data_IF_142494805810
#
_entry.id   IF_142494805810
#
_cell.length_a   1.000
_cell.length_b   1.000
_cell.length_c   1.000
_cell.angle_alpha   90.00
_cell.angle_beta   90.00
_cell.angle_gamma   90.00
#
_symmetry.space_group_name_H-M   'P 1'
#
loop_
_entity.id
_entity.type
_entity.pdbx_description
1 polymer ?
#
# COMPACT_ATOMS: atom_id res chain seq x y z
N UNK A 1 -4.86 5.79 -18.56
CA UNK A 1 -5.35 4.23 -18.70
C UNK A 1 -6.38 4.01 -17.68
N UNK A 2 -7.72 3.13 -18.45
CA UNK A 2 -8.41 3.19 -18.02
C UNK A 2 -8.23 2.14 -17.04
N UNK A 3 -9.20 2.14 -15.56
CA UNK A 3 -9.05 1.20 -14.53
C UNK A 3 -9.79 -0.24 -14.69
N UNK A 4 -8.95 -1.08 -14.75
CA UNK A 4 -9.44 -2.01 -14.51
C UNK A 4 -9.91 -2.92 -13.79
N UNK A 5 -11.28 -3.48 -14.85
CA UNK A 5 -12.18 -4.70 -13.55
C UNK A 5 -12.55 -5.80 -13.85
N UNK A 6 -12.46 -6.61 -13.17
CA UNK A 6 -13.07 -8.08 -13.10
C UNK A 6 -13.45 -8.79 -14.24
N UNK A 7 -13.92 -7.99 -15.33
CA UNK A 7 -14.58 -8.49 -16.69
C UNK A 7 -13.58 -8.08 -17.97
N UNK A 8 -11.97 -7.50 -17.47
CA UNK A 8 -11.12 -7.35 -18.56
C UNK A 8 -10.43 -8.96 -18.64
N UNK A 9 -10.40 -9.35 -20.00
CA UNK A 9 -9.50 -9.86 -20.36
C UNK A 9 -8.15 -9.94 -21.05
N UNK A 10 -7.70 -11.01 -21.36
CA UNK A 10 -5.84 -10.88 -21.91
C UNK A 10 -6.59 -10.96 -23.37
N UNK A 11 -6.16 -10.47 -24.38
CA UNK A 11 -6.13 -10.92 -25.99
C UNK A 11 -5.19 -11.01 -27.06
N UNK A 12 -5.27 -12.09 -27.54
CA UNK A 12 -4.70 -12.26 -28.88
C UNK A 12 -4.68 -11.81 -30.19
N UNK A 13 -4.38 -10.80 -31.06
CA UNK A 13 -4.91 -10.59 -32.13
C UNK A 13 -6.54 -10.53 -31.98
N UNK A 14 -6.78 -9.54 -30.85
CA UNK A 14 -8.21 -9.10 -30.63
C UNK A 14 -9.30 -10.49 -30.11
N UNK A 15 -8.71 -11.84 -30.29
CA UNK A 15 -9.44 -12.83 -30.27
C UNK A 15 -9.14 -13.31 -28.16
N UNK A 16 -10.07 -13.62 -27.50
CA UNK A 16 -10.16 -13.97 -26.17
C UNK A 16 -9.28 -15.16 -25.60
N UNK A 17 -8.34 -15.31 -25.18
CA UNK A 17 -7.46 -15.73 -24.42
C UNK A 17 -7.60 -17.09 -23.61
N UNK A 18 -9.19 -16.19 -22.88
CA UNK A 18 -9.71 -17.43 -22.08
C UNK A 18 -8.97 -16.74 -20.58
N UNK A 19 -7.86 -16.04 -20.58
CA UNK A 19 -7.44 -15.66 -19.25
C UNK A 19 -8.14 -14.04 -18.88
N UNK A 20 -8.37 -13.52 -17.58
CA UNK A 20 -8.67 -12.76 -16.86
C UNK A 20 -7.56 -11.82 -16.47
N UNK A 21 -8.20 -10.39 -15.73
CA UNK A 21 -7.20 -9.84 -15.32
C UNK A 21 -7.45 -10.02 -13.72
N UNK A 22 -8.41 -11.21 -13.08
CA UNK A 22 -8.78 -11.70 -11.81
C UNK A 22 -7.51 -12.89 -11.69
N UNK A 23 -7.16 -13.36 -12.34
CA UNK A 23 -6.58 -14.66 -13.05
C UNK A 23 -4.55 -13.80 -12.63
N UNK A 24 -4.24 -12.96 -13.34
CA UNK A 24 -3.22 -12.17 -12.93
C UNK A 24 -3.42 -11.60 -11.29
N UNK A 25 -4.51 -11.34 -11.33
CA UNK A 25 -4.67 -10.35 -9.94
C UNK A 25 -3.71 -11.69 -8.72
N UNK A 26 -4.84 -12.89 -8.72
CA UNK A 26 -4.69 -13.77 -7.98
C UNK A 26 -3.38 -14.80 -8.03
N UNK A 27 -2.77 -14.30 -9.29
CA UNK A 27 -1.19 -15.29 -9.33
C UNK A 27 -0.03 -14.09 -8.68
N UNK A 28 -0.65 -12.49 -9.16
CA UNK A 28 0.56 -11.76 -8.23
C UNK A 28 0.49 -11.42 -6.76
N UNK A 29 -1.04 -10.81 -6.63
CA UNK A 29 -1.26 -10.46 -5.51
C UNK A 29 -1.55 -11.84 -3.68
N UNK A 30 -1.86 -12.93 -3.81
CA UNK A 30 -2.10 -13.59 -2.74
C UNK A 30 -1.07 -13.86 -2.17
N UNK A 31 0.46 -13.94 -2.32
CA UNK A 31 1.07 -13.23 -0.72
C UNK A 31 1.25 -12.24 0.23
N UNK A 32 0.12 -11.73 0.47
CA UNK A 32 -0.13 -10.57 1.53
C UNK A 32 0.63 -10.34 2.27
N UNK A 33 1.54 -11.18 2.77
CA UNK A 33 2.28 -11.64 4.29
C UNK A 33 4.01 -10.90 3.46
N UNK A 34 4.05 -11.16 2.47
CA UNK A 34 5.20 -10.14 1.64
C UNK A 34 5.03 -8.94 1.78
N UNK A 35 6.53 -8.33 2.02
CA UNK A 35 6.63 -6.57 2.54
C UNK A 35 6.20 -5.67 1.52
N UNK A 36 5.84 -5.93 0.22
CA UNK A 36 5.80 -5.39 -0.90
C UNK A 36 3.82 -5.57 -1.21
N UNK A 37 3.59 -6.21 -1.13
CA UNK A 37 2.09 -6.19 -0.96
C UNK A 37 1.19 -6.13 -0.04
N UNK A 38 1.82 -6.45 1.37
CA UNK A 38 1.25 -6.47 2.29
C UNK A 38 1.54 -4.41 2.37
N UNK A 39 2.73 -4.13 2.10
CA UNK A 39 2.67 -2.11 1.89
C UNK A 39 1.47 -1.81 0.49
N UNK A 40 0.80 -2.11 -0.25
CA UNK A 40 0.35 -2.21 -0.81
C UNK A 40 -1.68 -1.87 -0.20
N UNK A 41 -1.19 -3.41 0.40
CA UNK A 41 -3.09 -3.52 1.07
C UNK A 41 -2.82 -2.64 1.80
N UNK A 42 -1.89 -1.65 2.68
CA UNK A 42 -2.18 -0.95 4.11
C UNK A 42 -2.72 0.18 3.53
N UNK A 43 -1.86 0.32 2.17
CA UNK A 43 -2.21 1.93 1.38
C UNK A 43 -3.47 1.89 1.04
N UNK A 44 -4.59 0.21 0.62
CA UNK A 44 -5.84 0.75 0.35
C UNK A 44 -6.86 0.36 1.53
N UNK A 45 -6.29 -0.10 2.73
CA UNK A 45 -7.32 -0.13 3.76
C UNK A 45 -7.14 1.07 4.42
N UNK A 46 -6.34 2.31 3.87
CA UNK A 46 -5.86 3.53 4.85
C UNK A 46 -6.83 4.36 3.77
N UNK A 47 -6.75 4.15 2.14
CA UNK A 47 -7.60 4.45 1.05
C UNK A 47 -8.96 4.70 1.66
N UNK A 48 -9.46 3.20 1.56
CA UNK A 48 -11.25 2.76 2.06
C UNK A 48 -11.68 3.52 3.03
N UNK A 49 -10.97 3.39 4.19
CA UNK A 49 -11.33 4.54 5.35
C UNK A 49 -11.37 5.96 5.41
N UNK A 50 -10.43 6.70 4.06
CA UNK A 50 -10.99 8.14 3.96
C UNK A 50 -11.91 8.26 3.52
N UNK A 51 -12.56 7.40 2.39
CA UNK A 51 -13.49 7.60 1.80
C UNK A 51 -14.90 6.63 1.70
N UNK A 52 -16.23 7.48 1.77
CA UNK A 52 -17.14 6.22 1.43
C UNK A 52 -17.05 5.27 0.75
N UNK A 53 -17.62 4.09 1.14
CA UNK A 53 -17.59 3.10 0.23
C UNK A 53 -19.16 2.70 -0.74
N UNK A 54 -18.97 2.82 -2.06
CA UNK A 54 -17.39 1.91 -2.54
C UNK A 54 -16.36 3.11 -2.72
N UNK A 55 -15.14 2.89 -2.22
CA UNK A 55 -13.75 4.25 -2.69
C UNK A 55 -13.81 4.52 -3.97
N UNK A 56 -13.96 5.71 -4.38
CA UNK A 56 -13.95 6.74 -5.59
C UNK A 56 -13.03 5.99 -6.15
N UNK A 57 -12.93 5.26 -7.94
CA UNK A 57 -12.10 4.07 -8.00
C UNK A 57 -10.87 4.71 -8.63
N UNK A 58 -10.11 5.50 -8.07
CA UNK A 58 -9.26 6.12 -8.76
C UNK A 58 -7.99 5.01 -8.04
N UNK A 59 -7.23 4.70 -9.33
CA UNK A 59 -5.94 4.01 -9.47
C UNK A 59 -4.93 4.43 -8.39
N UNK A 60 -3.95 3.51 -7.61
CA UNK A 60 -3.19 4.04 -7.52
C UNK A 60 -2.24 4.42 -8.07
N UNK A 61 -1.61 5.44 -7.60
CA UNK A 61 -0.08 5.95 -8.14
C UNK A 61 1.15 6.15 -7.63
N UNK A 62 1.88 5.69 -9.01
CA UNK A 62 2.87 5.38 -8.03
C UNK A 62 4.00 6.75 -8.35
N UNK A 63 5.20 6.83 -7.72
CA UNK A 63 6.11 7.91 -7.49
C UNK A 63 5.92 9.02 -7.16
N UNK A 64 4.43 9.16 -6.49
CA UNK A 64 4.67 10.47 -6.00
C UNK A 64 5.17 10.55 -4.62
N UNK A 65 6.16 11.52 -4.28
CA UNK A 65 6.53 11.73 -2.57
C UNK A 65 5.61 11.75 -1.17
N UNK A 66 4.88 10.91 -1.24
CA UNK A 66 3.79 10.30 -0.62
C UNK A 66 2.47 9.61 -1.34
N UNK A 67 1.84 8.49 -0.72
CA UNK A 67 1.41 7.61 -0.89
C UNK A 67 -0.03 8.03 -1.53
N UNK A 68 -1.16 8.80 -0.22
CA UNK A 68 -2.50 9.14 -0.46
C UNK A 68 -2.74 10.61 -0.13
N UNK A 69 -3.69 11.12 -0.80
CA UNK A 69 -4.55 12.45 -0.04
C UNK A 69 -5.54 12.20 0.39
N UNK A 70 -5.40 12.68 1.75
CA UNK A 70 -7.26 12.96 2.10
C UNK A 70 -8.06 14.18 1.60
N UNK A 71 -9.80 13.40 1.86
CA UNK A 71 -10.51 14.37 1.10
C UNK A 71 -10.19 16.15 1.62
N UNK A 72 -9.31 16.27 2.80
CA UNK A 72 -9.06 17.80 3.13
C UNK A 72 -7.42 17.82 2.30
N UNK A 73 -7.31 17.51 1.54
CA UNK A 73 -5.89 17.45 1.03
C UNK A 73 -4.60 17.00 1.31
N UNK A 74 -4.61 16.80 2.78
CA UNK A 74 -3.25 16.45 3.41
C UNK A 74 -2.98 15.29 2.24
N UNK A 75 -1.23 15.28 2.41
CA UNK A 75 -0.58 14.63 2.03
C UNK A 75 0.15 13.65 3.45
N UNK A 76 -0.05 11.99 3.04
CA UNK A 76 -0.20 11.01 3.61
C UNK A 76 0.77 9.97 3.03
N UNK A 77 1.53 9.82 4.22
CA UNK A 77 2.71 8.21 4.03
C UNK A 77 2.84 7.05 4.83
N UNK A 78 1.94 5.74 3.84
CA UNK A 78 1.60 4.54 4.44
C UNK A 78 2.70 3.73 5.05
N UNK A 79 2.56 2.94 6.35
CA UNK A 79 3.87 2.58 6.50
C UNK A 79 3.37 1.31 7.12
N UNK A 80 3.37 -0.08 6.54
CA UNK A 80 3.21 -1.60 6.87
C UNK A 80 4.22 -1.96 7.58
N UNK A 81 4.21 -2.49 8.73
CA UNK A 81 5.07 -3.38 9.12
C UNK A 81 4.10 -4.82 10.10
N UNK A 82 4.41 -5.90 10.25
CA UNK A 82 4.20 -7.36 10.83
C UNK A 82 5.07 -8.20 11.27
N UNK A 83 4.49 -8.63 12.59
CA UNK A 83 5.15 -9.44 13.40
C UNK A 83 6.02 -10.69 12.59
N UNK A 84 5.34 -11.34 11.60
CA UNK A 84 5.48 -12.14 10.56
C UNK A 84 5.91 -11.92 9.19
N UNK A 85 7.19 -12.22 8.58
CA UNK A 85 6.61 -12.37 7.13
C UNK A 85 6.59 -13.41 6.21
N UNK A 86 6.23 -13.68 5.06
CA UNK A 86 6.12 -14.82 4.19
C UNK A 86 7.44 -15.74 4.43
N UNK A 87 8.45 -15.21 4.31
CA UNK A 87 9.54 -16.07 4.36
C UNK A 87 10.04 -16.80 6.13
N UNK A 88 9.78 -15.89 7.00
CA UNK A 88 10.01 -16.40 8.59
C UNK A 88 9.52 -17.48 8.58
N UNK A 89 10.34 -18.08 9.70
CA UNK A 89 9.55 -19.44 10.43
C UNK A 89 8.89 -18.76 11.89
N UNK A 90 9.21 -18.21 12.37
CA UNK A 90 8.82 -17.33 13.90
C UNK A 90 8.55 -16.06 13.49
N UNK A 91 7.61 -15.78 14.26
CA UNK A 91 7.63 -14.24 14.46
C UNK A 91 8.42 -13.38 14.96
N UNK A 92 8.81 -12.07 14.76
CA UNK A 92 9.75 -11.10 15.44
C UNK A 92 9.49 -10.44 16.83
N UNK A 93 9.90 -10.04 17.67
CA UNK A 93 9.31 -9.32 18.48
C UNK A 93 9.70 -8.05 19.00
N UNK A 94 10.36 -7.46 17.87
CA UNK A 94 10.97 -6.19 17.95
C UNK A 94 9.81 -6.01 16.58
N UNK A 95 8.73 -4.22 16.44
CA UNK A 95 8.47 -3.85 15.18
C UNK A 95 9.19 -2.67 14.96
N UNK A 96 9.82 -2.33 13.52
CA UNK A 96 10.57 -1.01 12.92
C UNK A 96 9.65 -0.80 11.96
N UNK A 97 9.58 0.68 11.81
CA UNK A 97 8.79 1.56 10.30
C UNK A 97 10.13 2.36 9.63
N UNK A 98 10.45 1.97 8.87
CA UNK A 98 11.18 3.18 7.90
C UNK A 98 10.85 4.35 7.58
N UNK A 99 11.03 5.28 8.42
CA UNK A 99 10.88 6.81 8.00
C UNK A 99 11.72 7.76 7.37
N UNK A 100 12.82 7.21 7.06
CA UNK A 100 13.81 7.99 6.61
C UNK A 100 13.69 8.95 6.00
N UNK A 101 14.11 10.14 5.83
CA UNK A 101 14.02 11.49 5.09
C UNK A 101 14.27 11.02 3.55
N UNK A 102 13.06 11.30 2.53
CA UNK A 102 14.10 11.29 1.10
C UNK A 102 13.87 12.27 0.14
N UNK A 103 14.58 12.36 -1.09
CA UNK A 103 14.49 12.88 -2.21
C UNK A 103 12.80 12.99 -3.29
N UNK A 104 12.40 13.69 -3.04
CA UNK A 104 11.23 13.54 -4.18
C UNK A 104 11.38 13.40 -5.73
N UNK A 105 11.19 12.41 -6.45
CA UNK A 105 11.12 12.22 -7.60
C UNK A 105 10.38 13.31 -8.50
N UNK A 106 10.28 13.83 -9.76
CA UNK A 106 9.70 14.33 -10.89
C UNK A 106 9.78 14.09 -12.35
N UNK A 107 8.91 13.62 -13.39
CA UNK A 107 8.79 12.86 -14.34
C UNK A 107 10.32 13.96 -15.49
N UNK A 108 9.96 15.22 -14.69
CA UNK A 108 10.05 16.21 -15.68
C UNK A 108 11.70 16.72 -15.70
N UNK A 109 11.80 17.13 -13.76
CA UNK A 109 12.79 17.26 -13.31
C UNK A 109 13.89 16.91 -12.72
N UNK A 110 13.52 15.05 -12.26
CA UNK A 110 14.14 14.22 -11.75
C UNK A 110 13.90 14.41 -10.29
N UNK A 111 15.47 14.18 -9.93
CA UNK A 111 15.38 14.30 -8.39
C UNK A 111 15.50 15.57 -7.61
N UNK A 112 14.89 16.05 -6.73
CA UNK A 112 14.59 17.14 -5.40
C UNK A 112 15.81 17.60 -5.12
N UNK A 113 16.97 18.27 -5.08
CA UNK A 113 17.82 18.82 -3.87
C UNK A 113 17.24 18.28 -2.65
N UNK A 114 16.42 18.82 -2.12
CA UNK A 114 15.82 18.41 -0.85
C UNK A 114 15.58 17.01 -0.43
N UNK A 115 16.28 16.81 0.74
CA UNK A 115 16.17 15.68 1.71
C UNK A 115 15.34 15.82 2.63
N UNK A 116 13.82 15.26 2.65
CA UNK A 116 12.86 15.83 3.61
C UNK A 116 11.80 14.56 4.19
N UNK A 117 10.79 14.71 5.03
CA UNK A 117 8.87 13.81 4.69
C UNK A 117 8.52 14.80 4.01
N UNK A 118 7.87 14.34 2.99
CA UNK A 118 6.92 15.45 1.89
C UNK A 118 5.37 15.27 2.15
N UNK A 119 5.05 14.19 3.22
CA UNK A 119 4.17 13.89 3.46
C UNK A 119 3.50 14.92 4.88
N UNK A 120 2.34 14.68 5.07
CA UNK A 120 1.79 16.12 6.36
C UNK A 120 1.55 14.96 7.38
N UNK A 121 1.08 13.78 7.04
CA UNK A 121 0.90 12.71 8.08
C UNK A 121 1.43 11.46 7.66
N UNK A 122 1.75 10.58 9.10
CA UNK A 122 2.23 9.25 8.84
C UNK A 122 1.07 8.09 9.48
N UNK A 123 0.48 7.37 8.83
CA UNK A 123 0.10 6.28 9.04
C UNK A 123 0.57 5.13 9.26
N UNK A 124 0.65 4.19 10.46
CA UNK A 124 1.38 3.40 10.83
C UNK A 124 0.32 1.96 10.40
N UNK A 125 0.23 1.47 9.97
CA UNK A 125 -0.38 -0.04 9.70
C UNK A 125 0.58 -1.09 10.45
N UNK A 126 0.26 -1.73 11.23
CA UNK A 126 0.40 -2.77 11.97
C UNK A 126 -0.27 -4.23 11.81
N UNK A 127 0.10 -5.13 11.38
CA UNK A 127 -0.30 -6.68 10.96
C UNK A 127 0.18 -7.22 11.96
N UNK A 128 -0.71 -8.00 13.00
CA UNK A 128 -0.54 -8.22 14.42
C UNK A 128 -0.57 -9.75 14.54
N UNK A 129 -1.09 -10.44 13.24
CA UNK A 129 -0.41 -12.15 13.35
C UNK A 129 0.70 -12.78 13.71
N UNK A 130 0.97 -13.40 14.58
CA UNK A 130 1.63 -14.17 14.85
C UNK A 130 1.62 -15.65 14.32
N UNK A 131 0.97 -16.06 13.23
CA UNK A 131 0.81 -17.39 12.48
C UNK A 131 0.34 -16.97 11.02
N UNK A 132 0.77 -17.95 10.21
CA UNK A 132 0.49 -17.62 8.80
C UNK A 132 -0.75 -18.06 8.60
N UNK A 133 -1.36 -18.51 9.37
CA UNK A 133 -3.35 -19.22 9.33
C UNK A 133 -3.97 -17.97 9.27
N UNK A 134 -3.58 -16.51 9.79
CA UNK A 134 -4.08 -15.78 9.96
C UNK A 134 -4.28 -14.94 8.32
N UNK A 135 -5.45 -14.66 7.91
CA UNK A 135 -5.47 -13.83 6.37
C UNK A 135 -5.28 -12.45 6.58
N UNK A 136 -4.03 -12.14 5.95
CA UNK A 136 -4.12 -10.02 5.99
C UNK A 136 -5.47 -9.13 5.85
N UNK A 137 -5.95 -10.12 5.23
CA UNK A 137 -7.76 -9.58 4.95
C UNK A 137 -8.59 -9.44 5.91
N UNK A 138 -7.90 -10.08 7.15
CA UNK A 138 -8.73 -10.01 8.22
C UNK A 138 -8.44 -8.87 8.87
N UNK A 139 -9.40 -7.48 9.21
CA UNK A 139 -9.14 -6.20 9.63
C UNK A 139 -8.70 -5.77 11.19
N UNK A 140 -9.47 -7.11 11.63
CA UNK A 140 -9.13 -7.31 13.30
C UNK A 140 -7.76 -7.85 14.55
N UNK A 141 -7.37 -7.99 12.85
CA UNK A 141 -5.64 -8.05 12.98
C UNK A 141 -4.24 -7.21 12.67
N UNK A 142 -5.14 -5.92 12.04
CA UNK A 142 -4.25 -4.90 11.99
C UNK A 142 -4.76 -3.69 13.71
N UNK A 143 -3.30 -2.54 13.66
CA UNK A 143 -3.79 -1.90 14.17
C UNK A 143 -3.21 -0.80 13.53
N UNK A 144 -3.69 0.51 13.70
CA UNK A 144 -3.26 1.91 12.97
C UNK A 144 -2.94 2.85 13.82
N UNK A 145 -1.86 3.50 13.51
CA UNK A 145 -1.12 4.44 14.66
C UNK A 145 -1.39 6.18 13.54
N UNK A 146 -1.94 6.83 13.83
CA UNK A 146 -1.72 8.41 12.92
C UNK A 146 -0.98 9.62 13.71
N UNK A 147 0.23 9.41 13.12
CA UNK A 147 1.25 10.63 13.77
C UNK A 147 1.66 12.18 12.59
N UNK A 148 1.04 13.04 13.10
CA UNK A 148 1.82 14.39 12.29
C UNK A 148 3.24 14.45 11.91
N UNK A 149 3.54 14.55 10.98
CA UNK A 149 5.26 14.67 10.17
C UNK A 149 5.85 15.36 11.65
N UNK A 150 5.95 16.32 11.59
CA UNK A 150 6.56 17.13 12.59
C UNK A 150 6.99 16.44 13.79
N UNK A 151 5.91 15.79 14.09
CA UNK A 151 6.47 14.61 15.29
C UNK A 151 7.46 13.93 15.05
N UNK A 152 8.18 13.74 13.69
CA UNK A 152 8.92 12.61 13.48
C UNK A 152 10.13 13.44 13.24
N UNK A 153 9.96 14.81 13.40
CA UNK A 153 11.46 15.79 12.70
C UNK A 153 12.14 16.13 13.98
#
# INVERSE_FOLDING_TARGET
MEQLTSNNKFTFHGEDTGLSVVDFWSWAYSDLLNNTDRGVLAEYIVYSALLPPPPDSKMRTDWLPFDLTSPAGQRIEVKSASYLQSWDEAYHEHIQFSIAPHRAWDPKAGYSPDVKRHSDLYVFCLYKALTKDVSPLALEYWEFYVLPTYVLN
#
